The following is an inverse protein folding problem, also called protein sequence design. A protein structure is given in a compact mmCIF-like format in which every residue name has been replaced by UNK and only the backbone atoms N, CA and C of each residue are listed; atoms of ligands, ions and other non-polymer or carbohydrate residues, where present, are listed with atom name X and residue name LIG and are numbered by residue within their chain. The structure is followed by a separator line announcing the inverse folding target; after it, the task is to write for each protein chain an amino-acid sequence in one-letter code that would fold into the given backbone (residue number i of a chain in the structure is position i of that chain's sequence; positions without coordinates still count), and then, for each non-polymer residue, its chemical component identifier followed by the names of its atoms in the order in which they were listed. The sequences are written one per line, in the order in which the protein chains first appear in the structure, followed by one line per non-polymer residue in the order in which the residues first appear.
data_IF_765686447822
#
_entry.id   IF_765686447822
#
_cell.length_a   1.000
_cell.length_b   1.000
_cell.length_c   1.000
_cell.angle_alpha   90.00
_cell.angle_beta   90.00
_cell.angle_gamma   90.00
#
_symmetry.space_group_name_H-M   'P 1'
#
loop_
_entity.id
_entity.type
_entity.pdbx_description
1 polymer ?
#
# COMPACT_ATOMS: atom_id res chain seq x y z
N UNK A 1 21.06 -4.25 -1.19
CA UNK A 1 19.58 -4.86 -0.88
C UNK A 1 19.85 -5.37 -2.41
N UNK A 2 19.21 -6.40 -3.00
CA UNK A 2 19.00 -6.45 -4.12
C UNK A 2 17.84 -7.14 -4.56
N UNK A 3 16.59 -6.89 -5.31
CA UNK A 3 15.49 -7.29 -5.63
C UNK A 3 14.90 -8.15 -6.73
N UNK A 4 16.18 -8.26 -7.93
CA UNK A 4 16.67 -8.74 -8.92
C UNK A 4 15.60 -10.09 -9.01
N UNK A 5 15.13 -9.84 -10.11
CA UNK A 5 14.43 -11.39 -10.38
C UNK A 5 12.74 -11.04 -9.78
N UNK A 6 12.71 -10.73 -9.09
CA UNK A 6 11.40 -10.20 -8.05
C UNK A 6 10.24 -9.78 -9.09
N UNK A 7 8.90 -10.25 -9.19
CA UNK A 7 7.88 -9.65 -9.14
C UNK A 7 7.30 -9.06 -8.43
N UNK A 8 6.79 -7.21 -8.65
CA UNK A 8 6.21 -6.60 -7.60
C UNK A 8 4.69 -6.34 -8.36
N UNK A 9 3.69 -6.85 -7.72
CA UNK A 9 2.59 -5.88 -7.86
C UNK A 9 1.87 -5.10 -6.66
N UNK A 10 2.02 -3.53 -7.15
CA UNK A 10 1.57 -2.35 -6.43
C UNK A 10 0.28 -2.21 -6.94
N UNK A 11 -0.66 -2.55 -5.67
CA UNK A 11 -2.19 -1.67 -5.69
C UNK A 11 -1.84 0.12 -6.30
N UNK A 12 -2.23 0.57 -6.50
CA UNK A 12 -2.09 2.03 -6.82
C UNK A 12 -0.71 2.37 -7.11
N UNK A 13 -0.39 2.13 -8.33
CA UNK A 13 1.44 2.74 -8.68
C UNK A 13 1.14 4.31 -9.31
N UNK A 14 0.25 4.69 -9.63
CA UNK A 14 0.07 6.03 -10.48
C UNK A 14 0.88 7.33 -9.95
N UNK A 15 0.98 7.55 -8.25
CA UNK A 15 1.50 8.29 -8.00
C UNK A 15 2.01 8.38 -6.50
N UNK A 16 2.43 9.41 -5.86
CA UNK A 16 2.73 9.67 -4.68
C UNK A 16 3.43 8.58 -4.04
N UNK A 17 3.18 7.92 -2.84
CA UNK A 17 3.75 6.96 -2.02
C UNK A 17 4.09 5.43 -3.16
N UNK A 18 2.63 5.39 -3.72
CA UNK A 18 3.03 4.01 -4.89
C UNK A 18 3.67 4.52 -6.00
N UNK A 19 4.04 5.41 -6.56
CA UNK A 19 5.00 5.55 -7.35
C UNK A 19 6.40 5.44 -6.91
N UNK A 20 6.83 6.37 -5.54
CA UNK A 20 7.81 5.81 -5.25
C UNK A 20 7.94 4.79 -4.75
N UNK A 21 7.15 3.99 -4.09
CA UNK A 21 7.39 2.64 -3.96
C UNK A 21 7.93 2.09 -5.20
N UNK A 22 7.43 1.87 -6.16
CA UNK A 22 7.32 1.46 -7.76
C UNK A 22 8.86 1.56 -8.65
N UNK A 23 9.60 2.99 -8.16
CA UNK A 23 10.54 3.29 -8.48
C UNK A 23 11.74 3.19 -7.82
N UNK A 24 11.68 3.05 -6.60
CA UNK A 24 12.55 2.46 -5.75
C UNK A 24 13.08 0.92 -5.96
N UNK A 25 12.11 -0.34 -5.95
CA UNK A 25 11.69 -1.01 -6.40
C UNK A 25 12.30 -1.63 -7.51
N UNK A 26 12.04 -0.80 -8.63
CA UNK A 26 12.86 -1.23 -10.19
C UNK A 26 13.87 -0.71 -9.96
N UNK A 27 14.82 0.47 -9.39
CA UNK A 27 16.42 0.66 -9.65
C UNK A 27 17.02 -0.32 -8.45
N UNK A 28 16.36 -1.36 -7.95
CA UNK A 28 16.60 -2.31 -7.21
C UNK A 28 16.67 -3.49 -7.98
N UNK A 29 16.01 -3.26 -9.33
CA UNK A 29 16.50 -4.70 -10.34
C UNK A 29 14.81 -5.28 -10.25
N UNK A 30 13.67 -4.91 -9.61
CA UNK A 30 12.85 -5.63 -9.49
C UNK A 30 12.06 -5.51 -10.98
N UNK A 31 10.89 -6.54 -11.21
CA UNK A 31 10.09 -6.07 -12.34
C UNK A 31 8.92 -5.62 -11.37
N UNK A 32 8.32 -4.50 -11.89
CA UNK A 32 6.82 -3.73 -11.37
C UNK A 32 5.45 -3.69 -12.12
N UNK A 33 4.85 -4.12 -11.41
CA UNK A 33 3.27 -4.42 -11.46
C UNK A 33 2.45 -3.29 -11.41
N UNK A 34 2.04 -2.32 -11.78
CA UNK A 34 1.79 -0.97 -10.89
C UNK A 34 -0.45 -0.68 -11.36
N UNK A 35 -0.44 -0.63 -10.62
CA UNK A 35 -2.17 -0.26 -11.02
C UNK A 35 -2.50 1.29 -10.62
N UNK A 36 -3.59 1.54 -11.86
CA UNK A 36 -4.25 2.56 -11.47
C UNK A 36 -6.06 2.63 -11.98
N UNK A 37 -6.59 3.94 -12.24
CA UNK A 37 -8.24 3.71 -11.89
C UNK A 37 -8.38 3.89 -14.07
N UNK A 38 -7.30 4.53 -14.24
CA UNK A 38 -7.59 4.76 -15.69
C UNK A 38 -6.50 4.53 -16.52
N UNK A 39 -6.82 4.09 -18.09
CA UNK A 39 -5.70 3.64 -18.98
C UNK A 39 -4.74 4.83 -19.00
N UNK A 40 -4.96 5.94 -19.25
CA UNK A 40 -3.89 7.04 -18.63
C UNK A 40 -2.76 7.09 -17.74
N UNK A 41 -3.69 6.30 -16.79
CA UNK A 41 -2.58 6.57 -15.59
C UNK A 41 -2.19 5.16 -15.68
N UNK A 42 -2.82 4.13 -16.10
CA UNK A 42 -1.73 2.55 -16.27
C UNK A 42 -0.31 2.90 -17.51
N UNK A 43 -0.65 3.83 -18.65
CA UNK A 43 0.15 4.03 -19.50
C UNK A 43 1.32 5.15 -18.76
N UNK A 44 1.04 5.82 -18.56
CA UNK A 44 2.06 6.86 -17.34
C UNK A 44 3.19 5.55 -16.36
N UNK A 45 2.42 4.55 -15.35
CA UNK A 45 3.08 3.62 -15.04
C UNK A 45 4.18 3.06 -16.10
N UNK A 46 4.03 2.60 -16.98
CA UNK A 46 4.46 2.00 -17.80
C UNK A 46 5.96 2.45 -18.19
N UNK A 47 5.44 3.79 -18.84
CA UNK A 47 6.27 4.79 -19.25
C UNK A 47 7.53 5.02 -17.87
N UNK A 48 7.05 5.18 -16.94
CA UNK A 48 8.14 5.81 -15.76
C UNK A 48 8.72 4.80 -15.21
N UNK A 49 8.36 3.21 -15.24
CA UNK A 49 9.33 2.43 -15.33
C UNK A 49 10.14 1.69 -16.19
N UNK A 50 9.80 2.46 -17.12
CA UNK A 50 11.22 2.49 -18.10
C UNK A 50 11.76 0.79 -18.54
N UNK A 51 10.75 -0.03 -18.97
CA UNK A 51 11.04 -1.03 -19.89
C UNK A 51 10.99 -2.47 -18.59
N UNK A 52 10.51 -1.76 -17.52
CA UNK A 52 11.21 -2.71 -16.10
C UNK A 52 9.62 -2.55 -15.40
N UNK A 53 8.82 -2.85 -16.32
CA UNK A 53 7.43 -3.24 -15.41
C UNK A 53 6.46 -2.50 -16.60
N UNK A 54 4.84 -2.51 -15.74
CA UNK A 54 3.88 -1.99 -16.70
C UNK A 54 2.77 -1.96 -16.08
N UNK A 55 2.09 -0.84 -16.19
CA UNK A 55 0.72 -0.32 -15.54
C UNK A 55 -0.22 -1.20 -15.75
N UNK A 56 -1.00 -0.86 -15.20
CA UNK A 56 -2.91 -2.22 -15.54
C UNK A 56 -3.84 -1.02 -14.94
N UNK A 57 -4.90 -1.14 -15.84
CA UNK A 57 -6.29 -0.52 -15.36
C UNK A 57 -7.16 -1.14 -14.23
N UNK A 58 -7.07 -0.86 -13.17
CA UNK A 58 -8.16 -1.64 -12.02
C UNK A 58 -8.74 -0.66 -10.87
N UNK A 59 -10.23 -1.17 -11.21
CA UNK A 59 -11.64 -0.28 -10.61
C UNK A 59 -11.62 -1.14 -9.37
N UNK A 60 -10.82 -0.50 -8.04
CA UNK A 60 -10.90 -1.41 -6.54
C UNK A 60 -12.51 -1.48 -6.28
N UNK A 61 -13.55 -0.63 -6.67
CA UNK A 61 -14.72 -0.91 -6.28
C UNK A 61 -15.75 -2.39 -6.64
N UNK A 62 -14.99 -2.22 -8.03
CA UNK A 62 -15.19 -4.04 -8.41
C UNK A 62 -14.34 -5.14 -8.14
N UNK A 63 -14.92 -5.99 -8.00
CA UNK A 63 -14.52 -6.95 -7.31
C UNK A 63 -13.93 -8.00 -8.39
N UNK A 64 -14.78 -7.98 -9.80
CA UNK A 64 -14.16 -8.40 -11.16
C UNK A 64 -13.08 -8.20 -11.66
N UNK A 65 -13.41 -6.87 -11.71
CA UNK A 65 -12.00 -5.70 -12.50
C UNK A 65 -10.91 -6.03 -11.48
N UNK A 66 -10.97 -6.02 -9.93
CA UNK A 66 -9.58 -6.65 -9.47
C UNK A 66 -9.17 -7.44 -9.66
N UNK A 67 -10.00 -9.06 -9.81
CA UNK A 67 -9.78 -10.23 -10.29
C UNK A 67 -8.79 -10.49 -11.66
N UNK A 68 -9.52 -9.67 -12.75
CA UNK A 68 -9.37 -9.72 -14.10
C UNK A 68 -7.90 -8.79 -14.28
N UNK A 69 -7.66 -8.11 -13.60
CA UNK A 69 -6.41 -7.15 -13.42
C UNK A 69 -5.22 -7.73 -12.82
N UNK A 70 -5.68 -8.56 -11.85
CA UNK A 70 -4.74 -9.95 -10.85
C UNK A 70 -4.25 -10.65 -11.88
N UNK A 71 -5.38 -11.53 -12.92
CA UNK A 71 -4.98 -12.47 -13.88
C UNK A 71 -3.95 -11.52 -15.19
N UNK A 72 -4.31 -10.36 -15.51
CA UNK A 72 -3.61 -9.84 -16.91
C UNK A 72 -2.20 -10.18 -16.56
N UNK A 73 -1.90 -9.57 -14.38
CA UNK A 73 -0.55 -8.91 -14.11
C UNK A 73 -0.05 -10.71 -14.16
N UNK A 74 -0.23 -11.51 -13.81
CA UNK A 74 0.30 -13.04 -13.68
C UNK A 74 0.56 -13.66 -15.10
N UNK A 75 -0.05 -13.18 -15.91
CA UNK A 75 -0.14 -13.62 -17.19
C UNK A 75 0.84 -12.78 -18.25
N UNK A 76 0.90 -11.70 -17.61
CA UNK A 76 2.15 -10.79 -18.17
C UNK A 76 3.30 -11.35 -17.65
N UNK A 77 3.63 -11.57 -16.06
CA UNK A 77 4.51 -11.82 -15.36
C UNK A 77 5.23 -13.10 -15.22
N UNK A 78 4.43 -14.13 -16.24
CA UNK A 78 4.49 -15.64 -16.36
C UNK A 78 4.16 -16.14 -14.79
N UNK A 79 4.07 -15.65 -13.53
CA UNK A 79 4.12 -16.23 -12.57
C UNK A 79 3.32 -15.45 -11.67
N UNK A 80 2.81 -15.81 -10.25
CA UNK A 80 2.18 -14.63 -9.22
C UNK A 80 3.57 -14.00 -8.61
N UNK A 81 3.15 -12.58 -8.47
CA UNK A 81 3.81 -12.03 -7.45
C UNK A 81 4.63 -12.44 -6.64
N UNK A 82 6.26 -12.09 -6.07
CA UNK A 82 6.94 -12.70 -5.14
C UNK A 82 6.24 -11.81 -4.01
N UNK A 83 6.07 -10.29 -4.46
CA UNK A 83 5.79 -9.23 -3.54
C UNK A 83 4.58 -8.57 -4.11
N UNK A 84 3.18 -8.59 -3.12
CA UNK A 84 2.29 -7.63 -2.85
C UNK A 84 2.24 -6.11 -2.03
N UNK A 85 2.33 -4.60 -2.96
CA UNK A 85 2.09 -3.79 -2.08
C UNK A 85 0.62 -3.38 -2.13
N UNK A 86 0.05 -3.53 -1.30
CA UNK A 86 -1.03 -2.72 -0.63
C UNK A 86 -1.00 -1.26 -0.82
N UNK A 87 -1.16 -0.55 -1.61
CA UNK A 87 -1.22 0.92 -1.21
C UNK A 87 -2.12 2.00 -1.44
N UNK A 88 -2.75 1.83 -2.40
CA UNK A 88 -4.18 2.53 -2.81
C UNK A 88 -5.22 2.59 -2.13
N UNK A 89 -5.85 3.46 -1.72
CA UNK A 89 -6.62 4.10 -0.94
C UNK A 89 -6.77 5.86 -1.04
N UNK A 90 -8.34 5.49 -1.02
CA UNK A 90 -9.16 7.01 -0.77
C UNK A 90 -9.83 7.32 0.35
N UNK A 91 -9.95 9.00 0.39
CA UNK A 91 -10.56 9.42 1.57
C UNK A 91 -12.45 9.56 1.37
N UNK A 92 -13.44 10.25 2.14
CA UNK A 92 -14.01 10.75 2.20
C UNK A 92 -14.67 11.53 3.68
N UNK A 93 -13.87 12.33 3.74
CA UNK A 93 -13.78 12.53 5.34
C UNK A 93 -15.19 13.41 5.55
N UNK A 94 -15.33 13.59 6.53
CA UNK A 94 -16.71 14.56 7.10
C UNK A 94 -17.13 13.84 8.35
N UNK A 95 -17.98 14.84 9.10
CA UNK A 95 -18.25 14.50 10.78
C UNK A 95 -19.58 13.38 9.99
N UNK A 96 -19.28 12.02 11.44
CA UNK A 96 -20.04 10.66 11.38
C UNK A 96 -21.78 11.06 10.68
N UNK A 97 -21.80 12.14 11.57
CA UNK A 97 -23.35 12.11 11.87
C UNK A 97 -23.90 12.76 10.24
N UNK A 98 -22.93 13.48 9.46
CA UNK A 98 -23.09 14.00 8.28
C UNK A 98 -22.60 12.89 7.26
N UNK A 99 -21.90 11.59 7.58
CA UNK A 99 -21.53 10.28 6.44
C UNK A 99 -22.39 9.58 5.94
N UNK A 100 -22.22 10.13 4.65
CA UNK A 100 -23.25 8.86 3.87
C UNK A 100 -22.61 7.46 3.75
N UNK A 101 -23.61 6.94 3.65
CA UNK A 101 -23.44 4.88 3.34
C UNK A 101 -22.60 5.12 2.39
N UNK A 102 -22.96 5.14 1.53
CA UNK A 102 -21.81 5.34 -0.19
C UNK A 102 -20.75 5.62 0.53
N UNK A 103 -20.03 6.33 0.75
CA UNK A 103 -18.89 7.56 0.91
C UNK A 103 -18.07 5.92 2.14
N UNK A 104 -18.81 5.84 3.00
CA UNK A 104 -18.75 4.64 4.11
C UNK A 104 -18.03 3.21 3.65
N UNK A 105 -18.68 2.80 2.69
CA UNK A 105 -18.89 1.48 1.78
C UNK A 105 -17.65 1.98 0.75
N UNK A 106 -17.87 2.99 0.24
CA UNK A 106 -16.48 2.44 -0.95
C UNK A 106 -15.27 2.65 -0.48
N UNK A 107 -15.02 3.58 0.89
CA UNK A 107 -13.67 3.64 1.60
C UNK A 107 -13.37 2.12 2.31
N UNK A 108 -14.29 1.79 2.75
CA UNK A 108 -14.35 0.09 3.03
C UNK A 108 -13.44 -0.60 1.85
N UNK A 109 -14.43 -0.75 0.66
CA UNK A 109 -14.37 -1.24 0.34
C UNK A 109 -12.79 -1.03 -0.84
N UNK A 110 -12.46 -0.12 -0.62
CA UNK A 110 -11.42 0.57 -1.62
C UNK A 110 -9.82 -0.21 -0.51
N UNK A 111 -10.29 0.75 0.32
CA UNK A 111 -8.84 0.55 1.20
C UNK A 111 -8.71 -1.09 2.06
N UNK A 112 -9.78 -1.22 2.26
CA UNK A 112 -9.65 -2.92 2.72
C UNK A 112 -9.92 -3.77 2.29
N UNK A 113 -11.18 -4.15 1.57
CA UNK A 113 -11.44 -5.24 0.84
C UNK A 113 -10.89 -5.32 -0.26
N UNK A 114 -11.07 -4.66 -1.33
CA UNK A 114 -9.47 -4.90 -2.39
C UNK A 114 -8.38 -5.49 -2.14
N UNK A 115 -8.05 -4.97 -0.98
CA UNK A 115 -6.50 -5.68 -0.24
C UNK A 115 -6.44 -6.41 -0.13
N UNK A 116 -7.47 -7.08 0.84
CA UNK A 116 -7.70 -8.43 1.10
C UNK A 116 -8.31 -9.44 -0.06
N UNK A 117 -8.77 -8.96 -1.16
CA UNK A 117 -9.21 -9.92 -2.51
C UNK A 117 -7.98 -10.08 -2.81
N UNK A 118 -7.09 -9.21 -3.03
CA UNK A 118 -5.19 -9.21 -3.88
C UNK A 118 -4.68 -10.55 -2.93
N UNK A 119 -4.40 -10.17 -1.65
CA UNK A 119 -3.61 -10.97 -1.00
C UNK A 119 -4.47 -12.33 -0.59
N UNK A 120 -5.42 -12.59 -0.88
CA UNK A 120 -6.51 -14.00 -1.46
C UNK A 120 -5.80 -14.61 -2.52
N UNK A 121 -5.74 -13.90 -3.66
CA UNK A 121 -5.43 -14.25 -4.90
C UNK A 121 -3.81 -15.08 -5.13
N UNK A 122 -3.11 -14.00 -4.28
CA UNK A 122 -1.89 -14.06 -3.83
C UNK A 122 -1.26 -14.99 -3.09
N UNK A 123 -2.07 -15.36 -1.90
CA UNK A 123 -1.78 -16.36 -0.64
C UNK A 123 -1.28 -18.19 -1.43
N UNK A 124 -2.42 -18.70 -2.03
CA UNK A 124 -2.29 -20.00 -2.53
C UNK A 124 -1.39 -20.21 -3.43
N UNK A 125 -0.77 -19.35 -4.39
CA UNK A 125 0.87 -19.88 -5.50
C UNK A 125 1.71 -19.20 -4.24
N UNK A 126 1.49 -18.02 -3.70
CA UNK A 126 2.93 -17.92 -2.31
C UNK A 126 3.22 -18.93 -1.83
N UNK A 127 2.38 -19.73 -0.84
CA UNK A 127 2.14 -21.19 -0.48
C UNK A 127 2.66 -22.27 -1.22
N UNK A 128 2.18 -22.46 -2.18
CA UNK A 128 3.21 -23.87 -3.25
C UNK A 128 4.47 -22.88 -3.45
N UNK A 129 5.04 -22.00 -3.38
CA UNK A 129 6.31 -21.39 -3.59
C UNK A 129 7.59 -21.65 -2.39
N UNK A 130 6.38 -21.49 -1.21
CA UNK A 130 6.92 -21.18 0.36
C UNK A 130 7.77 -19.90 0.65
N UNK A 131 7.49 -19.12 -0.64
CA UNK A 131 8.19 -17.63 -0.40
C UNK A 131 6.74 -16.34 -0.61
N UNK A 132 6.60 -15.51 -0.30
CA UNK A 132 6.04 -14.22 -0.54
C UNK A 132 6.31 -13.28 0.46
N UNK A 133 6.09 -11.71 0.19
CA UNK A 133 5.92 -10.87 1.26
C UNK A 133 4.58 -10.10 0.37
N UNK A 134 3.88 -9.80 2.18
CA UNK A 134 2.42 -9.18 1.52
C UNK A 134 3.01 -7.71 2.52
N UNK A 135 2.50 -6.62 2.06
CA UNK A 135 3.08 -5.15 2.39
C UNK A 135 1.47 -4.51 2.34
N UNK A 136 1.11 -3.62 3.54
CA UNK A 136 -0.01 -3.36 3.76
C UNK A 136 0.57 -1.97 4.04
N UNK A 137 -0.10 -0.92 3.17
CA UNK A 137 -0.05 0.36 3.69
C UNK A 137 -1.19 1.17 4.23
N UNK A 138 -1.05 0.89 5.51
CA UNK A 138 -2.31 1.50 6.61
C UNK A 138 -1.93 2.95 6.97
N UNK A 139 -1.98 3.22 8.19
CA UNK A 139 -1.86 4.69 8.91
C UNK A 139 -2.18 4.71 10.27
N UNK A 140 -1.15 5.97 10.74
CA UNK A 140 -1.64 6.55 12.01
C UNK A 140 -2.99 6.28 12.56
N UNK A 141 -3.63 7.00 11.23
CA UNK A 141 -5.23 7.23 11.33
C UNK A 141 -6.06 5.42 11.76
N UNK A 142 -5.06 4.93 11.19
CA UNK A 142 -5.91 3.71 11.93
C UNK A 142 -5.45 2.72 13.20
N UNK A 143 -4.35 3.47 13.84
CA UNK A 143 -4.14 3.17 15.18
C UNK A 143 -4.64 3.97 15.88
N UNK A 144 -5.10 5.66 16.09
CA UNK A 144 -4.80 6.29 16.71
C UNK A 144 -6.77 7.04 16.66
N UNK A 145 -7.23 6.88 14.89
CA UNK A 145 -8.64 7.19 14.75
C UNK A 145 -7.98 9.00 14.54
N UNK A 146 -9.41 9.29 13.75
CA UNK A 146 -9.31 11.00 13.75
C UNK A 146 -10.53 11.44 12.99
N UNK A 147 -10.80 12.51 13.58
CA UNK A 147 -11.90 13.07 13.78
C UNK A 147 -12.39 13.42 12.50
N UNK A 148 -13.63 13.12 11.63
CA UNK A 148 -13.99 13.26 10.52
C UNK A 148 -13.84 12.09 9.42
N UNK A 149 -13.13 11.12 10.06
CA UNK A 149 -12.23 9.91 9.31
C UNK A 149 -12.68 8.46 9.85
N UNK A 150 -14.01 8.13 10.27
CA UNK A 150 -14.44 7.48 11.15
C UNK A 150 -14.73 5.55 9.54
N UNK A 151 -14.73 6.08 8.66
CA UNK A 151 -14.67 5.30 7.34
C UNK A 151 -13.39 4.61 7.17
N UNK A 152 -12.63 5.67 7.02
CA UNK A 152 -10.56 5.36 6.68
C UNK A 152 -10.00 4.90 8.00
N UNK A 153 -10.21 5.47 9.06
CA UNK A 153 -9.73 4.30 10.16
C UNK A 153 -10.13 2.83 10.49
N UNK A 154 -11.70 3.09 10.14
CA UNK A 154 -11.94 1.23 10.30
C UNK A 154 -11.28 0.38 9.42
N UNK A 155 -11.04 1.14 8.04
CA UNK A 155 -10.63 0.57 6.84
C UNK A 155 -9.04 0.00 7.61
N UNK A 156 -8.54 1.10 7.52
CA UNK A 156 -6.94 0.94 7.90
C UNK A 156 -6.44 0.32 8.96
N UNK A 157 -7.24 0.45 10.24
CA UNK A 157 -7.79 -0.58 11.69
C UNK A 157 -7.54 -2.05 11.11
N UNK A 158 -8.50 -2.26 10.16
CA UNK A 158 -9.18 -3.54 9.65
C UNK A 158 -7.84 -4.21 8.92
N UNK A 159 -7.11 -3.35 8.56
CA UNK A 159 -6.04 -4.02 7.49
C UNK A 159 -5.18 -4.32 8.68
N UNK A 160 -4.50 -3.50 9.26
CA UNK A 160 -4.07 -4.38 10.67
C UNK A 160 -4.40 -5.31 10.99
N UNK A 161 -5.44 -5.45 11.67
CA UNK A 161 -6.05 -6.59 12.46
C UNK A 161 -5.95 -7.60 11.14
N UNK A 162 -6.18 -7.88 9.70
CA UNK A 162 -6.22 -8.62 9.18
C UNK A 162 -4.61 -9.15 8.59
N UNK A 163 -3.56 -8.25 8.61
CA UNK A 163 -2.61 -8.47 8.15
C UNK A 163 -1.35 -9.63 9.72
N UNK A 164 -2.02 -9.16 10.82
CA UNK A 164 -2.04 -10.16 12.07
C UNK A 164 -1.67 -11.33 11.96
N UNK A 165 -3.70 -11.19 11.76
CA UNK A 165 -4.35 -12.52 11.08
C UNK A 165 -3.60 -13.97 10.36
N UNK A 166 -3.44 -13.18 9.03
CA UNK A 166 -3.39 -13.69 7.89
C UNK A 166 -1.15 -14.20 8.29
N UNK A 167 -1.10 -12.83 8.64
CA UNK A 167 0.88 -13.46 9.10
C UNK A 167 0.70 -14.74 10.01
N UNK A 168 -0.41 -15.08 10.40
CA UNK A 168 0.02 -16.50 11.92
C UNK A 168 -0.16 -17.51 10.94
N UNK A 169 -1.28 -17.51 10.29
CA UNK A 169 -1.69 -18.46 9.12
C UNK A 169 -0.68 -18.92 8.33
N UNK A 170 -0.26 -17.35 7.47
CA UNK A 170 1.08 -18.41 6.09
C UNK A 170 2.53 -17.81 6.57
N UNK A 171 2.82 -17.91 7.89
CA UNK A 171 4.33 -17.74 8.42
C UNK A 171 4.95 -18.90 8.44
N UNK A 172 4.32 -20.19 8.50
CA UNK A 172 4.90 -21.53 7.89
C UNK A 172 4.98 -21.83 6.73
N UNK A 173 4.67 -21.09 5.50
CA UNK A 173 5.09 -21.26 4.29
C UNK A 173 6.00 -20.18 3.93
N UNK A 174 6.99 -19.44 4.46
CA UNK A 174 7.78 -18.39 4.55
C UNK A 174 7.51 -17.24 3.99
N UNK A 175 5.93 -16.89 4.28
CA UNK A 175 5.53 -15.92 3.94
C UNK A 175 5.23 -15.01 5.07
N UNK A 176 5.88 -13.82 4.80
CA UNK A 176 5.84 -12.61 6.00
C UNK A 176 4.62 -11.47 5.10
N UNK A 177 3.74 -11.02 6.03
CA UNK A 177 2.81 -10.11 5.98
C UNK A 177 2.42 -8.71 6.99
N UNK A 178 2.53 -7.48 6.81
CA UNK A 178 2.96 -6.68 7.63
C UNK A 178 2.41 -5.31 6.73
N UNK A 179 2.42 -4.16 7.91
CA UNK A 179 2.09 -2.93 7.86
C UNK A 179 2.57 -1.82 7.76
N UNK A 180 2.66 -0.80 6.75
CA UNK A 180 3.45 0.46 7.01
C UNK A 180 2.60 1.19 7.54
N UNK A 181 2.91 2.03 8.54
CA UNK A 181 2.05 3.16 9.13
C UNK A 181 2.24 4.77 8.96
N UNK A 182 1.94 5.32 7.93
CA UNK A 182 2.42 5.89 7.76
C UNK A 182 2.20 7.22 8.82
N UNK A 183 2.49 8.68 8.81
CA UNK A 183 2.17 9.44 9.31
C UNK A 183 1.95 10.46 8.23
N UNK A 184 2.22 12.11 8.65
CA UNK A 184 1.84 12.88 7.62
C UNK A 184 2.90 13.08 5.93
N UNK A 185 2.70 12.16 5.46
CA UNK A 185 3.47 12.31 4.20
C UNK A 185 3.55 13.67 3.20
N UNK A 186 4.16 14.15 2.48
CA UNK A 186 4.21 14.94 1.34
C UNK A 186 3.74 14.61 0.28
N UNK A 187 2.17 14.87 -0.42
CA UNK A 187 2.25 14.08 -1.57
C UNK A 187 1.47 15.58 -2.20
N UNK A 188 0.60 15.14 -3.62
CA UNK A 188 0.06 15.98 -4.13
C UNK A 188 -1.32 16.22 -3.46
N UNK A 189 -1.45 14.53 -2.74
CA UNK A 189 -3.04 15.42 -1.60
C UNK A 189 -2.90 16.24 -0.29
N UNK A 190 -1.43 16.31 -0.28
CA UNK A 190 -1.13 17.26 1.19
C UNK A 190 -0.35 18.67 0.01
N UNK A 191 -0.43 18.84 -1.60
CA UNK A 191 0.12 19.90 -1.87
C UNK A 191 -0.73 20.88 -2.11
N UNK A 192 -2.03 20.42 -1.29
CA UNK A 192 -3.26 21.38 -1.59
C UNK A 192 -3.26 22.50 -0.40
N UNK A 193 -2.27 22.13 0.95
CA UNK A 193 -2.21 22.74 2.09
C UNK A 193 -1.42 23.91 2.25
N UNK A 194 -1.82 25.19 2.41
CA UNK A 194 -1.05 26.63 2.62
C UNK A 194 -0.52 26.31 3.22
N UNK A 195 1.32 27.48 3.77
CA UNK A 195 2.19 27.08 4.16
C UNK A 195 2.25 27.13 5.78
N UNK A 196 0.96 27.92 6.04
CA UNK A 196 0.50 27.98 7.78
C UNK A 196 0.10 26.74 8.21
N UNK A 197 -0.85 26.14 7.82
CA UNK A 197 -1.32 24.63 7.87
C UNK A 197 0.22 23.61 7.35
N UNK A 198 0.41 23.43 6.65
CA UNK A 198 1.97 22.72 6.38
C UNK A 198 2.59 22.98 8.01
N UNK A 199 3.12 24.26 7.88
CA UNK A 199 3.97 24.68 9.16
C UNK A 199 3.02 24.04 10.84
N UNK A 200 1.79 24.35 10.79
CA UNK A 200 0.81 23.97 12.03
C UNK A 200 1.36 22.22 12.20
N UNK A 201 1.11 21.39 11.03
CA UNK A 201 1.26 20.11 11.04
C UNK A 201 2.52 19.49 10.97
N UNK A 202 3.78 20.26 10.60
CA UNK A 202 5.29 19.99 11.19
C UNK A 202 5.68 20.22 12.71
N UNK A 203 5.27 21.38 12.97
CA UNK A 203 5.08 21.34 13.96
C UNK A 203 4.65 20.55 15.22
N UNK A 204 3.64 19.47 15.60
CA UNK A 204 3.55 18.05 15.70
C UNK A 204 4.16 16.80 16.01
N UNK A 205 4.84 17.51 14.71
CA UNK A 205 5.59 15.99 14.31
C UNK A 205 6.96 16.37 15.31
N UNK A 206 7.44 15.15 16.07
CA UNK A 206 9.22 15.26 16.66
C UNK A 206 10.17 15.43 15.44
N UNK A 207 9.99 15.11 14.26
CA UNK A 207 11.42 15.24 13.35
C UNK A 207 10.79 16.19 12.73
N UNK A 208 10.06 17.37 12.80
CA UNK A 208 10.05 18.85 12.65
C UNK A 208 9.68 18.70 10.72
N UNK A 209 9.18 17.40 10.01
CA UNK A 209 9.36 17.43 8.74
C UNK A 209 7.71 16.86 8.30
N UNK A 210 7.51 17.09 7.12
CA UNK A 210 6.60 15.88 6.60
C UNK A 210 7.50 15.03 6.06
N UNK A 211 7.41 13.76 6.10
CA UNK A 211 7.85 12.19 5.22
C UNK A 211 7.87 12.73 3.74
N UNK A 212 8.57 12.36 3.19
CA UNK A 212 8.80 11.95 1.77
C UNK A 212 7.90 10.56 1.83
N UNK A 213 7.62 10.80 0.01
CA UNK A 213 6.64 9.08 -0.16
C UNK A 213 8.15 8.28 -0.15
N UNK A 214 9.40 8.63 -0.49
CA UNK A 214 10.45 7.69 -0.02
C UNK A 214 11.00 7.22 0.76
N UNK A 215 10.67 8.20 2.20
CA UNK A 215 10.58 7.69 3.57
C UNK A 215 9.74 6.54 3.83
N UNK A 216 8.83 6.51 2.83
CA UNK A 216 7.38 5.55 3.10
C UNK A 216 8.15 4.09 2.22
N UNK A 217 8.80 4.36 0.90
CA UNK A 217 9.20 3.25 -0.23
C UNK A 217 10.56 2.83 0.75
N UNK A 218 11.54 3.19 0.88
CA UNK A 218 12.31 2.84 2.00
C UNK A 218 12.17 1.27 3.12
N UNK A 219 11.21 1.91 3.76
CA UNK A 219 10.32 1.07 4.51
C UNK A 219 9.74 -0.61 3.72
N UNK A 220 9.01 0.00 2.72
CA UNK A 220 8.26 -1.03 1.40
C UNK A 220 9.38 -1.82 1.57
N UNK A 221 10.58 -1.57 0.51
CA UNK A 221 11.67 -2.31 0.34
C UNK A 221 12.28 -2.71 0.85
N UNK A 222 12.82 -2.32 2.64
CA UNK A 222 13.31 -3.17 3.95
C UNK A 222 12.35 -4.52 3.97
N UNK A 223 11.19 -4.36 4.07
CA UNK A 223 9.92 -5.55 4.05
C UNK A 223 10.09 -6.61 3.35
N UNK A 224 10.13 -6.39 1.72
CA UNK A 224 10.17 -6.71 1.06
C UNK A 224 11.54 -7.59 0.90
N UNK A 225 12.61 -7.55 1.46
CA UNK A 225 14.08 -7.98 1.19
C UNK A 225 14.16 -8.76 1.98
N UNK A 226 15.27 -9.66 2.49
CA UNK A 226 15.39 -10.43 3.27
C UNK A 226 16.03 -10.39 4.31
N UNK A 227 16.55 -9.17 4.82
CA UNK A 227 16.84 -8.65 6.10
C UNK A 227 15.33 -8.96 6.65
N UNK A 228 14.59 -8.48 6.56
CA UNK A 228 13.38 -8.64 6.86
C UNK A 228 12.09 -10.17 7.10
N UNK A 229 13.40 -10.87 6.86
CA UNK A 229 12.57 -12.56 6.59
C UNK A 229 11.85 -12.93 7.99
N UNK A 230 12.44 -12.21 8.70
CA UNK A 230 11.99 -12.79 10.68
C UNK A 230 10.58 -11.76 11.16
N UNK A 231 10.40 -10.46 10.09
CA UNK A 231 9.44 -9.94 10.79
C UNK A 231 8.10 -10.28 9.59
N UNK A 232 6.87 -10.45 10.44
CA UNK A 232 5.76 -10.58 10.28
C UNK A 232 4.71 -10.55 11.31
N UNK A 233 3.31 -9.91 10.78
CA UNK A 233 2.68 -9.35 11.67
C UNK A 233 2.78 -8.02 12.52
N UNK A 234 3.79 -7.53 12.33
CA UNK A 234 4.01 -6.13 12.31
C UNK A 234 3.25 -5.20 11.76
N UNK A 235 3.63 -4.12 12.43
CA UNK A 235 2.98 -2.59 11.58
C UNK A 235 4.27 -1.75 12.04
N UNK A 236 4.82 -1.32 11.55
CA UNK A 236 6.33 -0.40 11.27
C UNK A 236 6.11 0.95 11.10
N UNK A 237 5.76 1.82 12.22
CA UNK A 237 5.71 3.12 11.89
C UNK A 237 6.70 3.94 11.32
N UNK A 238 6.11 4.99 10.52
CA UNK A 238 6.74 5.63 9.42
C UNK A 238 6.07 7.13 9.51
N UNK A 239 6.15 7.78 10.80
CA UNK A 239 5.63 8.82 11.02
C UNK A 239 6.63 9.82 11.91
N UNK A 240 7.13 10.07 11.90
CA UNK A 240 8.38 11.07 12.34
C UNK A 240 8.03 10.83 14.17
N UNK A 241 7.55 10.22 14.73
CA UNK A 241 7.42 9.95 16.21
C UNK A 241 6.16 10.64 16.32
N UNK A 242 5.27 11.65 15.55
CA UNK A 242 3.96 11.78 15.72
C UNK A 242 2.88 10.83 16.43
N UNK A 243 3.33 9.16 16.41
CA UNK A 243 2.78 8.29 17.18
C UNK A 243 3.44 7.47 17.47
N UNK A 244 3.85 7.12 18.88
CA UNK A 244 4.25 5.84 19.51
C UNK A 244 3.89 4.97 20.35
N UNK A 245 3.85 3.65 20.31
CA UNK A 245 3.42 3.06 20.71
C UNK A 245 4.33 2.42 21.42
#
# INVERSE_FOLDING_TARGET
MKLRNKNVLIFGGGSGIGKAIAQNFEQLGATVYGTATSQKGADAITEYLNGHGKGFVMNSLDRQSVEDCFNAVVAEAGTCPDVLVNNAGITRDTLFMRMKQEDFDAVIQCNLLACVQLAKLCVSPMMKKRAGRIINISSIVGQDGNAGQCNYSAAKAGLIGFSKSLAKEVGSRGITVNCIAPGFVATDMTAALNEEQLKAWTNTIPLKRAATADDIAASAVFLASDMASYITGSTIDVNGGLHCN
#
